data_IF_783757810191
#
_entry.id   IF_783757810191
#
_cell.length_a   1.000
_cell.length_b   1.000
_cell.length_c   1.000
_cell.angle_alpha   90.00
_cell.angle_beta   90.00
_cell.angle_gamma   90.00
#
_symmetry.space_group_name_H-M   'P 1'
#
loop_
_entity.id
_entity.type
_entity.pdbx_description
1 polymer ?
#
# COMPACT_ATOMS: atom_id res chain seq x y z
N UNK A 1 13.45 -9.14 2.84
CA UNK A 1 12.56 -10.04 1.65
C UNK A 1 13.13 -10.82 1.22
N UNK A 2 14.19 -10.81 0.04
CA UNK A 2 14.71 -11.70 -0.86
C UNK A 2 15.82 -12.75 0.34
N UNK A 3 16.15 -14.13 0.10
CA UNK A 3 16.77 -15.39 0.49
C UNK A 3 18.11 -14.82 -0.28
N UNK A 4 19.13 -14.31 0.05
CA UNK A 4 20.56 -14.08 -0.75
C UNK A 4 21.55 -13.92 0.19
N UNK A 5 22.56 -14.65 0.18
CA UNK A 5 24.06 -14.97 0.68
C UNK A 5 24.84 -13.62 -0.28
N UNK A 6 24.56 -13.74 -1.25
CA UNK A 6 25.95 -12.53 -2.07
C UNK A 6 25.04 -11.47 -2.91
N UNK A 7 25.41 -10.38 -2.83
CA UNK A 7 24.92 -10.07 -4.16
C UNK A 7 24.05 -10.04 -4.99
N UNK A 8 25.06 -11.01 -6.25
CA UNK A 8 24.58 -11.43 -7.20
C UNK A 8 23.03 -12.16 -6.90
N UNK A 9 23.20 -12.85 -6.10
CA UNK A 9 21.74 -14.04 -5.63
C UNK A 9 20.63 -13.22 -5.32
N UNK A 10 20.26 -11.81 -5.73
CA UNK A 10 19.85 -10.48 -5.31
C UNK A 10 18.19 -10.61 -6.48
N UNK A 11 17.26 -9.76 -6.37
CA UNK A 11 16.49 -9.61 -7.62
C UNK A 11 16.84 -8.64 -8.57
N UNK A 12 16.82 -8.96 -9.62
CA UNK A 12 16.69 -7.79 -10.88
C UNK A 12 15.90 -6.86 -10.53
N UNK A 13 16.11 -5.74 -9.66
CA UNK A 13 14.81 -4.69 -9.74
C UNK A 13 15.52 -3.40 -10.28
N UNK A 14 14.36 -3.30 -11.56
CA UNK A 14 14.64 -1.35 -12.06
C UNK A 14 13.22 -0.60 -10.68
N UNK A 15 13.33 0.52 -11.08
CA UNK A 15 12.94 1.59 -10.50
C UNK A 15 12.74 2.89 -11.04
N UNK A 16 11.36 3.69 -11.45
CA UNK A 16 11.10 4.97 -11.59
C UNK A 16 10.63 5.58 -10.88
N UNK A 17 10.96 6.42 -10.39
CA UNK A 17 10.30 7.44 -9.48
C UNK A 17 10.62 8.85 -10.33
N UNK A 18 9.25 9.19 -10.86
CA UNK A 18 9.09 10.28 -11.53
C UNK A 18 7.77 11.24 -11.18
N UNK A 19 8.28 12.32 -9.84
CA UNK A 19 6.81 12.66 -9.28
C UNK A 19 5.72 13.73 -9.73
N UNK A 20 6.56 14.09 -11.12
CA UNK A 20 6.04 15.33 -11.71
C UNK A 20 5.19 14.97 -13.16
N UNK A 21 5.13 13.25 -12.97
CA UNK A 21 4.28 12.78 -14.39
C UNK A 21 3.21 12.23 -13.78
N UNK A 22 3.24 11.54 -12.66
CA UNK A 22 2.45 10.89 -12.00
C UNK A 22 1.59 12.08 -11.40
N UNK A 23 -0.22 12.24 -11.53
CA UNK A 23 -1.37 13.28 -10.84
C UNK A 23 -1.08 13.07 -9.02
N UNK A 24 -1.37 13.71 -8.34
CA UNK A 24 -2.02 13.42 -7.02
C UNK A 24 -3.55 12.47 -7.36
N UNK A 25 -3.53 11.35 -6.71
CA UNK A 25 -4.70 10.30 -6.36
C UNK A 25 -5.63 10.30 -6.01
N UNK A 26 -5.71 11.22 -4.75
CA UNK A 26 -6.43 11.56 -3.85
C UNK A 26 -7.53 12.48 -4.80
N UNK A 27 -6.27 14.32 -5.26
CA UNK A 27 -7.23 15.02 -5.76
C UNK A 27 -7.72 14.33 -7.03
N UNK A 28 -7.18 13.60 -8.01
CA UNK A 28 -7.75 13.17 -8.87
C UNK A 28 -9.14 12.21 -8.73
N UNK A 29 -9.27 11.53 -7.50
CA UNK A 29 -10.27 10.55 -7.02
C UNK A 29 -11.13 12.03 -6.72
N UNK A 30 -11.29 12.59 -5.86
CA UNK A 30 -11.76 13.50 -5.29
C UNK A 30 -12.61 14.95 -5.96
N UNK A 31 -12.00 15.40 -7.03
CA UNK A 31 -12.03 16.61 -7.81
C UNK A 31 -12.30 16.75 -9.29
N UNK A 32 -11.44 15.64 -9.60
CA UNK A 32 -11.07 15.01 -11.23
C UNK A 32 -9.63 15.37 -11.70
N UNK A 33 -9.87 15.20 -13.05
CA UNK A 33 -8.96 16.18 -13.33
C UNK A 33 -7.91 15.37 -14.19
N UNK A 34 -6.81 15.07 -14.75
CA UNK A 34 -5.70 14.37 -15.59
C UNK A 34 -5.22 12.84 -14.72
N UNK A 35 -6.05 12.18 -15.29
CA UNK A 35 -5.79 10.43 -14.48
C UNK A 35 -4.45 9.96 -14.49
N UNK A 36 -3.58 10.01 -12.98
CA UNK A 36 -2.48 9.24 -12.73
C UNK A 36 -2.03 8.08 -13.36
N UNK A 37 -3.38 6.97 -14.07
CA UNK A 37 -2.94 6.10 -14.85
C UNK A 37 -1.98 6.68 -15.81
N UNK A 38 -1.94 7.64 -16.93
CA UNK A 38 -1.54 8.11 -17.97
C UNK A 38 -0.01 7.96 -17.36
N UNK A 39 0.72 8.60 -16.69
CA UNK A 39 1.67 8.82 -15.71
C UNK A 39 2.35 7.38 -15.82
N UNK A 40 1.90 6.47 -14.31
CA UNK A 40 1.75 5.17 -14.67
C UNK A 40 2.05 4.32 -15.50
N UNK A 41 1.30 4.23 -16.71
CA UNK A 41 1.57 3.55 -17.75
C UNK A 41 3.30 4.31 -18.95
N UNK A 42 3.32 5.13 -18.27
CA UNK A 42 4.53 5.94 -19.13
C UNK A 42 5.20 5.20 -18.51
N UNK A 43 5.78 4.98 -17.43
CA UNK A 43 6.79 4.75 -16.59
C UNK A 43 6.81 2.97 -16.78
N UNK A 44 5.45 2.37 -16.92
CA UNK A 44 5.45 0.68 -16.86
C UNK A 44 6.15 0.76 -18.59
N UNK A 45 6.13 1.57 -19.51
CA UNK A 45 6.98 1.63 -20.96
C UNK A 45 8.28 1.82 -20.43
N UNK A 46 8.55 2.00 -19.77
CA UNK A 46 10.10 2.71 -19.08
C UNK A 46 10.89 1.28 -18.96
N UNK A 47 10.38 0.82 -17.62
CA UNK A 47 10.46 -0.77 -17.14
C UNK A 47 10.87 -1.89 -17.69
N UNK A 48 9.65 -1.59 -18.81
CA UNK A 48 9.38 -2.92 -19.75
C UNK A 48 10.37 -2.87 -20.94
N UNK A 49 11.11 -1.63 -20.93
CA UNK A 49 12.35 -1.58 -22.27
C UNK A 49 13.18 -1.80 -21.49
N UNK A 50 13.48 -1.70 -20.22
CA UNK A 50 14.80 -2.36 -19.12
C UNK A 50 14.78 -4.25 -19.10
N UNK A 51 13.33 -4.42 -19.63
CA UNK A 51 13.44 -5.82 -19.37
C UNK A 51 12.82 -6.78 -18.07
N UNK A 52 11.92 -5.66 -17.52
CA UNK A 52 10.88 -5.78 -16.43
C UNK A 52 10.08 -6.72 -16.72
N UNK A 53 9.26 -7.97 -16.31
CA UNK A 53 8.36 -8.88 -16.79
C UNK A 53 7.47 -8.96 -15.50
N UNK A 54 7.43 -7.92 -14.50
CA UNK A 54 6.53 -8.04 -13.45
C UNK A 54 6.37 -6.69 -12.97
N UNK A 55 5.77 -5.77 -12.76
CA UNK A 55 5.48 -4.51 -12.07
C UNK A 55 4.61 -4.73 -11.22
N UNK A 56 5.02 -3.50 -10.01
CA UNK A 56 4.19 -3.24 -9.04
C UNK A 56 3.94 -1.91 -8.79
N UNK A 57 3.12 -1.46 -8.17
CA UNK A 57 2.73 -0.08 -8.28
C UNK A 57 2.74 0.34 -6.11
N UNK A 58 3.97 0.78 -5.47
CA UNK A 58 3.98 1.07 -4.06
C UNK A 58 3.31 1.56 -3.88
N UNK A 59 1.82 2.27 -4.14
CA UNK A 59 0.87 3.06 -3.57
C UNK A 59 -0.26 3.02 -2.99
N UNK A 60 -1.35 2.70 -2.27
CA UNK A 60 -2.13 2.64 -1.84
C UNK A 60 -3.51 2.89 -2.98
N UNK A 61 -3.33 4.29 -2.41
CA UNK A 61 -4.25 5.08 -3.35
C UNK A 61 -4.31 5.02 -5.21
N UNK A 62 -3.30 4.32 -5.99
CA UNK A 62 -3.01 4.18 -7.09
C UNK A 62 -3.96 3.02 -7.44
N UNK A 63 -4.12 1.86 -6.72
CA UNK A 63 -4.70 1.11 -7.05
C UNK A 63 -6.43 1.07 -6.70
N UNK A 64 -6.82 2.29 -6.70
CA UNK A 64 -8.11 2.63 -7.05
C UNK A 64 -8.57 2.16 -8.58
N UNK A 65 -9.80 1.63 -8.38
CA UNK A 65 -10.46 1.16 -9.76
C UNK A 65 -10.28 2.04 -11.02
N UNK A 66 -10.74 3.61 -10.36
CA UNK A 66 -10.56 4.87 -11.80
C UNK A 66 -9.41 5.13 -12.01
N UNK A 67 -8.44 4.56 -11.47
CA UNK A 67 -7.17 4.84 -11.85
C UNK A 67 -6.46 3.40 -11.98
N UNK A 68 -6.12 2.23 -11.32
CA UNK A 68 -5.85 1.31 -11.60
C UNK A 68 -6.03 0.19 -12.68
N UNK A 69 -7.88 0.48 -13.19
CA UNK A 69 -8.44 -0.38 -14.30
C UNK A 69 -7.59 -0.08 -15.77
N UNK A 70 -7.81 1.37 -15.58
CA UNK A 70 -7.13 2.02 -17.04
C UNK A 70 -5.68 1.58 -17.40
N UNK A 71 -4.87 1.95 -16.33
CA UNK A 71 -3.79 1.27 -16.31
C UNK A 71 -3.53 -0.31 -17.07
N UNK A 72 -4.05 -1.10 -15.99
CA UNK A 72 -4.17 -2.56 -16.20
C UNK A 72 -4.57 -2.98 -17.79
N UNK A 73 -5.82 -1.97 -17.84
CA UNK A 73 -5.93 -1.88 -19.27
C UNK A 73 -5.44 -1.89 -19.95
N UNK A 74 -4.48 -0.76 -20.31
CA UNK A 74 -3.88 -0.16 -21.56
C UNK A 74 -2.47 -1.25 -21.36
N UNK A 75 -1.85 -2.01 -20.19
CA UNK A 75 -0.97 -3.17 -20.23
C UNK A 75 -1.28 -3.98 -20.92
N UNK A 76 -2.12 -4.70 -20.57
CA UNK A 76 -3.22 -5.97 -21.30
C UNK A 76 -3.20 -5.74 -22.70
N UNK A 77 -3.52 -4.17 -23.09
CA UNK A 77 -3.86 -4.61 -24.46
C UNK A 77 -2.46 -4.15 -25.12
N UNK A 78 -1.84 -3.90 -24.59
CA UNK A 78 -0.34 -3.80 -25.33
C UNK A 78 1.11 -4.70 -25.08
N UNK A 79 0.90 -5.22 -23.91
CA UNK A 79 2.07 -5.77 -23.16
C UNK A 79 1.08 -7.29 -22.72
N UNK A 80 0.61 -7.91 -23.03
CA UNK A 80 -0.18 -8.92 -22.30
C UNK A 80 0.79 -10.17 -21.94
N UNK A 81 2.00 -10.07 -21.63
CA UNK A 81 2.84 -10.64 -20.95
C UNK A 81 3.54 -10.51 -19.46
N UNK A 82 2.92 -9.20 -19.60
CA UNK A 82 3.48 -8.18 -18.29
C UNK A 82 2.42 -8.81 -17.40
N UNK A 83 2.93 -8.92 -16.22
CA UNK A 83 2.44 -9.33 -14.99
C UNK A 83 2.07 -8.18 -14.08
N UNK A 84 1.17 -7.36 -13.72
CA UNK A 84 0.85 -6.62 -12.81
C UNK A 84 0.54 -6.95 -11.35
N UNK A 85 0.97 -7.02 -10.67
CA UNK A 85 0.54 -6.97 -9.64
C UNK A 85 -0.56 -6.13 -8.65
N UNK A 86 -1.25 -6.85 -7.93
CA UNK A 86 -2.37 -5.68 -6.98
C UNK A 86 -2.16 -5.35 -5.73
N UNK A 87 -1.86 -4.21 -5.16
CA UNK A 87 -0.81 -4.78 -3.93
C UNK A 87 -1.86 -4.31 -2.69
N UNK A 88 -3.52 -4.34 -2.46
CA UNK A 88 -4.77 -4.35 -2.11
C UNK A 88 -4.94 -5.75 -1.97
N UNK A 89 -5.66 -6.31 -2.99
CA UNK A 89 -5.89 -7.84 -3.21
C UNK A 89 -4.48 -8.84 -2.47
N UNK A 90 -3.22 -8.26 -2.53
CA UNK A 90 -2.38 -9.08 -2.19
C UNK A 90 -1.87 -8.78 -0.47
N UNK A 91 -2.36 -7.54 -0.36
CA UNK A 91 -2.59 -7.47 1.21
C UNK A 91 -3.46 -8.32 1.74
N UNK A 92 -4.63 -8.23 1.15
CA UNK A 92 -5.80 -8.96 1.29
C UNK A 92 -5.77 -10.66 1.97
N UNK A 93 -5.22 -10.93 0.46
CA UNK A 93 -4.56 -12.50 0.60
C UNK A 93 -4.04 -12.61 1.80
N UNK A 94 -3.15 -11.95 2.40
CA UNK A 94 -1.67 -12.02 2.74
C UNK A 94 -2.25 -12.10 4.29
N UNK A 95 -3.41 -11.33 4.28
CA UNK A 95 -4.46 -10.96 5.90
C UNK A 95 -5.11 -12.52 6.13
N UNK A 96 -6.00 -12.98 5.02
CA UNK A 96 -6.77 -14.06 4.81
C UNK A 96 -5.38 -15.49 5.18
N UNK A 97 -4.79 -15.46 5.10
CA UNK A 97 -3.88 -16.44 5.37
C UNK A 97 -3.11 -16.45 6.70
N UNK A 98 -3.19 -15.26 7.18
CA UNK A 98 -2.25 -15.15 8.25
C UNK A 98 -2.85 -15.34 9.39
N UNK A 99 -4.10 -14.79 9.13
CA UNK A 99 -5.62 -14.69 10.25
C UNK A 99 -6.68 -15.45 9.76
N UNK A 100 -6.13 -17.35 10.15
CA UNK A 100 -7.34 -18.17 9.45
C UNK A 100 -8.68 -18.50 10.30
N UNK A 101 -8.65 -17.10 11.89
CA UNK A 101 -9.93 -17.07 12.65
C UNK A 101 -10.41 -16.41 12.30
N UNK A 102 -11.75 -15.87 13.37
CA UNK A 102 -12.65 -14.83 13.08
C UNK A 102 -11.10 -13.35 13.67
N UNK A 103 -11.07 -12.72 13.01
CA UNK A 103 -10.28 -12.25 13.01
C UNK A 103 -10.60 -10.55 12.49
N UNK A 104 -10.09 -9.59 13.87
CA UNK A 104 -10.60 -7.48 13.19
C UNK A 104 -9.38 -7.12 13.03
N UNK A 105 -9.48 -6.61 11.83
CA UNK A 105 -8.40 -5.45 11.54
C UNK A 105 -8.97 -4.32 11.38
N UNK A 106 -7.70 -3.55 11.80
CA UNK A 106 -7.79 -2.25 11.24
C UNK A 106 -7.13 -1.45 10.33
N UNK A 107 -8.13 -0.21 9.99
CA UNK A 107 -7.16 0.43 8.67
C UNK A 107 -6.90 1.54 8.99
N UNK A 108 -5.59 2.31 8.52
CA UNK A 108 -5.49 3.55 8.42
C UNK A 108 -5.01 3.53 7.03
N UNK A 109 -5.70 5.03 6.40
CA UNK A 109 -5.62 5.19 5.19
C UNK A 109 -6.11 6.96 4.92
N UNK A 110 -5.40 7.08 3.98
CA UNK A 110 -5.88 8.41 2.81
C UNK A 110 -7.14 8.28 2.98
N UNK A 111 -7.65 9.48 2.85
CA UNK A 111 -9.55 10.17 2.44
C UNK A 111 -9.81 9.09 1.09
N UNK A 112 -8.77 9.05 0.39
CA UNK A 112 -8.96 8.91 -1.31
C UNK A 112 -9.14 7.32 -0.86
N UNK A 113 -8.12 6.38 -0.15
CA UNK A 113 -8.68 5.00 0.46
C UNK A 113 -9.87 4.96 0.66
N UNK A 114 -9.93 5.71 1.24
CA UNK A 114 -11.39 5.39 2.29
C UNK A 114 -12.72 5.46 1.41
N UNK A 115 -12.91 6.40 1.30
CA UNK A 115 -14.17 7.22 -0.31
C UNK A 115 -13.95 5.67 -1.59
N UNK A 116 -13.04 5.34 -1.69
CA UNK A 116 -13.19 4.27 -2.87
C UNK A 116 -13.45 2.58 -1.97
N UNK A 117 -13.58 2.28 -1.05
CA UNK A 117 -13.77 1.32 -0.34
C UNK A 117 -12.51 0.17 -0.81
N UNK A 118 -11.60 0.82 -1.04
CA UNK A 118 -10.46 -0.21 -1.67
C UNK A 118 -10.06 -1.37 -0.71
N UNK A 119 -9.89 -1.64 0.63
CA UNK A 119 -9.58 -2.66 1.29
C UNK A 119 -11.07 -2.96 1.81
N UNK A 120 -12.41 -2.52 2.17
CA UNK A 120 -13.07 -2.96 2.17
C UNK A 120 -13.65 -4.02 1.22
N UNK A 121 -13.72 -3.61 0.02
CA UNK A 121 -14.16 -4.16 -1.53
C UNK A 121 -12.91 -5.52 -1.32
N UNK A 122 -11.95 -5.77 -1.36
CA UNK A 122 -10.40 -6.39 -1.71
C UNK A 122 -10.88 -7.28 -0.56
N UNK A 123 -11.11 -7.01 0.78
CA UNK A 123 -11.57 -8.04 1.88
C UNK A 123 -12.45 -8.45 1.88
N UNK A 124 -13.54 -9.02 1.28
CA UNK A 124 -15.11 -9.48 1.06
C UNK A 124 -14.92 -10.85 0.24
N UNK A 125 -13.67 -11.33 0.28
CA UNK A 125 -13.19 -12.81 -0.53
C UNK A 125 -12.67 -13.31 0.82
N UNK A 126 -12.53 -12.98 1.91
CA UNK A 126 -12.28 -13.16 3.45
C UNK A 126 -13.00 -13.30 4.04
N UNK A 127 -14.62 -13.36 4.27
CA UNK A 127 -15.53 -13.16 5.34
C UNK A 127 -15.55 -13.85 6.63
N UNK A 128 -14.01 -14.22 7.39
CA UNK A 128 -13.30 -14.53 8.66
C UNK A 128 -12.85 -13.07 9.33
N UNK A 129 -12.79 -12.37 7.80
CA UNK A 129 -11.88 -10.83 8.35
C UNK A 129 -12.86 -10.04 8.40
N UNK A 130 -13.10 -9.14 9.67
CA UNK A 130 -13.87 -8.29 9.63
C UNK A 130 -12.92 -6.73 9.82
N UNK A 131 -12.95 -5.90 8.83
CA UNK A 131 -12.44 -4.49 9.08
C UNK A 131 -12.89 -3.34 9.21
N UNK A 132 -12.47 -2.79 10.95
CA UNK A 132 -13.10 -1.57 11.05
C UNK A 132 -11.99 -0.39 10.59
N UNK A 133 -12.84 0.73 10.33
CA UNK A 133 -11.99 1.82 9.95
C UNK A 133 -12.30 3.24 11.49
N UNK A 134 -11.13 4.15 11.13
CA UNK A 134 -11.77 5.35 12.15
C UNK A 134 -12.98 5.91 11.63
N UNK A 135 -13.60 6.53 12.59
CA UNK A 135 -14.78 7.75 12.33
C UNK A 135 -14.46 8.69 11.37
N UNK A 136 -14.96 9.71 10.92
CA UNK A 136 -15.04 10.98 10.20
C UNK A 136 -13.80 11.40 10.54
N UNK A 137 -13.76 12.38 11.71
CA UNK A 137 -13.30 12.68 12.44
C UNK A 137 -11.64 12.67 12.73
N UNK A 138 -11.51 11.17 12.47
CA UNK A 138 -10.07 10.24 12.81
C UNK A 138 -9.52 10.21 11.42
N UNK A 139 -10.75 9.71 10.52
CA UNK A 139 -10.07 9.85 9.19
C UNK A 139 -9.30 11.20 8.94
N UNK A 140 -9.90 12.22 9.37
CA UNK A 140 -9.33 13.34 8.99
C UNK A 140 -7.85 13.74 9.68
N UNK A 141 -8.04 13.36 10.39
CA UNK A 141 -6.52 13.20 11.46
C UNK A 141 -5.72 12.45 11.18
N UNK A 142 -5.83 11.29 10.77
CA UNK A 142 -4.87 10.47 9.65
C UNK A 142 -4.59 11.01 8.47
N UNK A 143 -5.24 11.48 7.47
CA UNK A 143 -4.92 11.59 6.57
C UNK A 143 -3.93 13.43 6.77
N UNK A 144 -4.42 14.43 7.61
CA UNK A 144 -3.23 15.58 7.93
C UNK A 144 -2.47 15.06 8.81
N UNK A 145 -1.99 13.74 9.43
CA UNK A 145 -0.77 13.43 9.59
C UNK A 145 0.22 13.20 8.59
N UNK A 146 -0.32 12.29 6.96
CA UNK A 146 -0.04 11.93 6.31
C UNK A 146 0.76 13.52 5.33
N UNK A 147 -0.61 14.21 5.09
CA UNK A 147 -0.28 14.86 4.33
C UNK A 147 -0.70 16.95 4.57
N UNK A 148 -0.55 16.78 5.87
CA UNK A 148 -0.63 18.17 6.41
C UNK A 148 1.11 19.65 6.04
N UNK A 149 0.89 20.60 5.42
CA UNK A 149 2.15 21.03 4.79
C UNK A 149 2.90 21.80 6.18
N UNK A 150 2.60 21.41 7.26
CA UNK A 150 3.72 21.97 8.16
C UNK A 150 4.03 20.93 9.01
N UNK A 151 3.10 19.43 8.99
CA UNK A 151 3.40 18.40 10.17
C UNK A 151 3.76 17.54 9.45
N UNK A 152 2.57 17.18 8.49
CA UNK A 152 2.34 15.82 7.78
C UNK A 152 3.76 14.81 7.17
N UNK A 153 3.48 13.82 7.27
CA UNK A 153 4.95 13.13 6.90
C UNK A 153 5.23 13.35 5.71
N UNK A 154 4.70 13.34 4.45
CA UNK A 154 4.98 14.20 3.45
C UNK A 154 5.49 15.30 2.83
N UNK A 155 5.68 16.10 4.10
CA UNK A 155 6.07 17.46 3.85
C UNK A 155 7.08 17.75 5.17
N UNK A 156 7.38 16.89 5.86
CA UNK A 156 8.49 17.13 6.57
C UNK A 156 9.17 15.44 6.89
N UNK A 157 10.70 15.85 6.96
CA UNK A 157 11.41 14.41 7.12
C UNK A 157 12.77 15.23 8.03
N UNK A 158 12.40 14.81 9.23
CA UNK A 158 12.33 13.37 9.28
C UNK A 158 10.23 13.39 10.09
N UNK A 159 9.87 12.28 10.42
CA UNK A 159 8.57 12.17 11.13
C UNK A 159 8.28 13.35 12.02
N UNK A 160 7.39 14.60 12.22
CA UNK A 160 7.40 14.83 13.21
C UNK A 160 6.42 13.88 14.12
N UNK A 161 6.79 15.04 15.41
CA UNK A 161 6.20 14.57 16.57
C UNK A 161 4.64 14.94 16.59
N UNK A 162 4.13 15.80 15.82
CA UNK A 162 2.69 15.79 15.93
C UNK A 162 2.26 14.87 14.95
N UNK A 163 2.55 14.62 13.56
CA UNK A 163 2.22 13.45 13.17
C UNK A 163 2.17 12.10 13.57
N UNK A 164 3.18 11.80 14.29
CA UNK A 164 3.75 10.94 14.81
C UNK A 164 2.50 10.29 16.32
N UNK A 165 2.43 11.43 16.79
CA UNK A 165 0.89 11.28 18.16
C UNK A 165 -0.11 10.96 18.04
N UNK A 166 -0.36 11.61 16.81
CA UNK A 166 -2.07 11.80 15.99
C UNK A 166 -1.85 10.25 15.60
N UNK A 167 -0.95 9.46 14.62
CA UNK A 167 -1.07 8.15 14.21
C UNK A 167 -1.33 6.98 15.23
N UNK A 168 -0.46 7.27 16.22
CA UNK A 168 -0.19 6.34 17.66
C UNK A 168 -1.74 6.59 18.03
N UNK A 169 -2.29 7.54 18.44
CA UNK A 169 -3.98 7.86 18.97
C UNK A 169 -4.66 6.99 18.87
N UNK A 170 -4.39 7.59 17.13
CA UNK A 170 -5.64 6.78 16.01
C UNK A 170 -5.40 5.36 16.10
N UNK A 171 -4.19 4.76 16.03
CA UNK A 171 -3.89 2.94 16.07
C UNK A 171 -4.29 2.60 17.32
N UNK A 172 -4.20 3.19 18.71
CA UNK A 172 -4.99 2.53 19.42
C UNK A 172 -6.49 2.84 19.64
N UNK A 173 -7.29 3.85 19.48
CA UNK A 173 -8.90 3.45 19.26
C UNK A 173 -8.98 2.29 18.53
N UNK A 174 -8.60 2.13 17.22
CA UNK A 174 -8.92 1.48 16.23
C UNK A 174 -8.89 -0.51 17.14
N UNK A 175 -7.62 -0.30 18.42
CA UNK A 175 -7.04 -1.74 18.81
C UNK A 175 -8.28 -1.70 20.39
N UNK A 176 -8.67 -0.30 20.60
CA UNK A 176 -9.36 -0.28 21.96
C UNK A 176 -11.08 -1.01 21.48
N UNK A 177 -11.25 -0.63 19.52
CA UNK A 177 -12.33 -1.02 19.50
C UNK A 177 -12.75 -2.54 19.04
N UNK A 178 -11.26 -3.20 19.39
CA UNK A 178 -10.97 -4.97 18.84
C UNK A 178 -10.35 -4.91 17.88
N UNK A 179 -9.35 -4.49 17.15
CA UNK A 179 -8.40 -4.12 16.10
C UNK A 179 -7.51 -5.07 16.30
N UNK A 180 -7.12 -6.39 16.02
CA UNK A 180 -6.33 -7.26 16.48
C UNK A 180 -4.76 -6.45 15.77
N UNK A 181 -4.69 -6.42 14.38
CA UNK A 181 -3.42 -6.01 13.67
C UNK A 181 -4.32 -4.90 12.77
N UNK A 182 -3.48 -3.80 12.45
CA UNK A 182 -3.36 -2.09 11.75
C UNK A 182 -2.87 -2.53 10.44
N UNK A 183 -3.72 -2.64 9.54
CA UNK A 183 -3.38 -2.04 7.87
C UNK A 183 -2.79 -0.56 7.86
N UNK A 184 -1.42 -0.34 7.43
CA UNK A 184 -0.84 0.90 6.75
C UNK A 184 -0.90 1.19 5.43
N UNK A 185 -2.14 1.59 5.28
CA UNK A 185 -3.08 1.84 4.20
C UNK A 185 -2.61 3.00 3.64
N UNK A 186 -1.37 3.41 3.72
CA UNK A 186 -0.47 4.23 2.82
C UNK A 186 0.96 4.10 3.17
N UNK A 187 1.83 4.46 2.15
CA UNK A 187 3.12 3.47 2.21
C UNK A 187 4.19 4.55 3.19
N UNK A 188 3.53 6.25 3.64
CA UNK A 188 4.15 7.16 4.64
C UNK A 188 4.06 6.71 5.83
N UNK A 189 2.81 5.96 6.49
CA UNK A 189 2.76 5.68 7.63
C UNK A 189 3.78 4.42 8.14
N UNK A 190 4.19 3.40 7.18
CA UNK A 190 5.39 2.59 7.93
C UNK A 190 6.91 3.91 8.69
N UNK A 191 6.90 4.84 7.74
CA UNK A 191 7.81 5.69 8.35
C UNK A 191 7.53 6.17 9.35
N UNK A 192 6.47 6.37 10.39
CA UNK A 192 6.13 6.56 11.69
C UNK A 192 5.41 5.74 12.04
N UNK A 193 4.96 4.56 11.85
CA UNK A 193 4.66 3.34 13.07
C UNK A 193 5.19 2.26 12.49
N UNK A 194 5.77 2.41 13.70
CA UNK A 194 6.98 1.19 13.63
C UNK A 194 6.89 -0.03 15.29
N UNK A 195 7.94 -1.19 14.93
CA UNK A 195 7.80 -1.64 16.07
C UNK A 195 8.60 -1.40 17.57
N UNK A 196 9.00 -0.24 17.10
CA UNK A 196 10.04 0.87 17.88
C UNK A 196 8.88 2.08 18.55
N UNK A 197 8.03 2.23 18.19
CA UNK A 197 7.30 3.85 17.96
C UNK A 197 5.55 2.82 18.55
N UNK A 198 5.12 1.72 18.22
CA UNK A 198 4.03 1.65 18.49
C UNK A 198 3.79 -0.28 18.92
N UNK A 199 3.17 -0.87 19.72
CA UNK A 199 3.44 -2.30 20.11
C UNK A 199 2.48 -2.98 19.76
N UNK A 200 1.66 -2.20 19.06
CA UNK A 200 0.35 -3.30 18.07
C UNK A 200 1.04 -3.80 16.67
N UNK A 201 0.23 -5.09 16.25
CA UNK A 201 0.88 -5.83 15.30
C UNK A 201 0.40 -5.09 13.91
N UNK A 202 1.40 -4.65 12.84
CA UNK A 202 1.19 -3.72 11.66
C UNK A 202 1.13 -4.97 10.45
N UNK A 203 -0.09 -4.07 9.88
CA UNK A 203 0.52 -5.03 8.30
C UNK A 203 1.28 -3.88 7.37
N UNK A 204 2.10 -3.97 6.85
CA UNK A 204 2.31 -2.87 5.69
C UNK A 204 2.56 -3.94 4.45
N UNK A 205 1.42 -2.84 3.90
CA UNK A 205 1.15 -3.34 2.15
C UNK A 205 2.58 -3.52 1.37
N UNK A 206 3.12 -2.40 1.93
CA UNK A 206 4.55 -2.37 0.88
C UNK A 206 5.42 -3.56 1.13
N UNK A 207 5.63 -4.25 2.28
CA UNK A 207 6.30 -5.27 2.67
C UNK A 207 5.37 -6.58 2.09
N UNK A 208 3.99 -6.54 2.10
CA UNK A 208 3.50 -7.83 1.45
C UNK A 208 3.64 -7.84 0.01
N UNK A 209 3.61 -6.66 -0.57
CA UNK A 209 3.89 -6.31 -2.10
C UNK A 209 5.04 -6.70 -2.51
N UNK A 210 5.87 -6.43 -1.32
CA UNK A 210 7.59 -6.70 -1.86
C UNK A 210 7.68 -8.22 -2.02
N UNK A 211 7.13 -8.77 -0.92
CA UNK A 211 7.22 -10.30 -0.88
C UNK A 211 6.59 -11.27 -1.83
N UNK A 212 5.51 -10.40 -2.21
CA UNK A 212 4.32 -10.87 -3.59
C UNK A 212 5.15 -11.19 -4.68
N UNK A 213 6.07 -9.62 -4.70
CA UNK A 213 6.93 -9.44 -6.05
C UNK A 213 7.83 -10.50 -6.18
N UNK A 214 8.67 -11.06 -4.92
CA UNK A 214 9.77 -12.18 -4.98
C UNK A 214 9.07 -12.74 -5.12
N UNK A 215 7.82 -13.61 -4.56
CA UNK A 215 7.19 -15.15 -4.78
C UNK A 215 6.86 -14.92 -6.01
N UNK A 216 6.56 -13.93 -6.76
CA UNK A 216 6.35 -14.07 -8.26
C UNK A 216 6.64 -14.50 -9.17
N UNK A 217 8.15 -13.76 -9.28
CA UNK A 217 9.41 -13.56 -9.85
C UNK A 217 10.28 -14.78 -9.62
N UNK A 218 10.52 -15.47 -8.46
CA UNK A 218 11.31 -16.45 -8.07
C UNK A 218 11.00 -16.94 -6.60
N UNK A 219 10.07 -17.50 -6.42
CA UNK A 219 9.59 -18.31 -5.12
C UNK A 219 10.87 -18.80 -3.86
N UNK A 220 11.54 -18.94 -4.69
CA UNK A 220 13.05 -20.01 -4.11
C UNK A 220 13.75 -18.90 -3.60
N UNK A 221 13.86 -17.41 -4.12
CA UNK A 221 14.64 -16.18 -3.35
C UNK A 221 13.00 -15.81 -2.04
N UNK A 222 12.30 -16.38 -2.11
CA UNK A 222 11.66 -15.49 -0.75
C UNK A 222 11.97 -16.09 0.75
N UNK A 223 12.50 -14.73 1.33
CA UNK A 223 12.39 -15.19 2.61
C UNK A 223 10.97 -15.92 3.67
N UNK A 224 11.33 -16.75 4.50
CA UNK A 224 10.22 -17.48 5.36
C UNK A 224 10.27 -16.09 6.00
N UNK A 225 8.78 -15.99 6.30
CA UNK A 225 8.30 -15.21 7.15
C UNK A 225 8.63 -14.84 8.67
N UNK A 226 9.55 -14.59 9.24
CA UNK A 226 10.19 -14.23 10.46
C UNK A 226 9.01 -13.54 11.34
N UNK A 227 8.59 -13.69 12.51
CA UNK A 227 7.47 -13.33 12.95
C UNK A 227 8.28 -11.73 13.85
#
# INVERSE_FOLDING_TARGET
>A
NTNAATDQEHIHLYLTSTPRSIGDRTGFLLEGGSNPAEGLYRNALQLIGLGASTLIVPCNTAHAPPIFDPLRKKLRDSHPEITLLHMIEETAKHIGTRFPGRTTIGLLATKGTHALKTYPDALRAYPHITLIEPDRESRERVHDAIYNQTYGIKARAPVSPEALAILIEEAYKLHERGAEALILGCTELPLALTRETISLPLIDPTVVLARSAIRHVDPAKLKDEVE
#
